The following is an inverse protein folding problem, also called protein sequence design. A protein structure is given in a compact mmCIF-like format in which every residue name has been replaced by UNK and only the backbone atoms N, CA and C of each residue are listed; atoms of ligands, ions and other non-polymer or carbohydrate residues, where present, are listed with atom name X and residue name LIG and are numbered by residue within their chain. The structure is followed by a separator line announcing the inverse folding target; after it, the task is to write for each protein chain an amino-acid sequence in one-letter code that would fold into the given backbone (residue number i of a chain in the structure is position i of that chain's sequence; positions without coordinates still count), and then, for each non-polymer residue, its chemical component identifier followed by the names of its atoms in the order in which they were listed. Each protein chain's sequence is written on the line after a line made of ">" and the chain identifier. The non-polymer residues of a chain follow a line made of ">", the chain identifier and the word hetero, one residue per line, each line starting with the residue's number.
data_IF_906672245194
#
_entry.id   IF_906672245194
#
_cell.length_a   1.000
_cell.length_b   1.000
_cell.length_c   1.000
_cell.angle_alpha   90.00
_cell.angle_beta   90.00
_cell.angle_gamma   90.00
#
_symmetry.space_group_name_H-M   'P 1'
#
loop_
_entity.id
_entity.type
_entity.pdbx_description
1 polymer ?
#
# COMPACT_ATOMS: atom_id res chain seq x y z
N UNK A 1 4.14 24.48 51.03
CA UNK A 1 4.84 23.82 50.36
C UNK A 1 4.21 22.27 49.07
N UNK A 2 3.06 21.51 50.23
CA UNK A 2 2.90 19.97 49.36
C UNK A 2 2.36 20.65 48.05
N UNK A 3 1.34 21.94 48.46
CA UNK A 3 0.26 22.12 47.32
C UNK A 3 0.78 22.69 45.89
N UNK A 4 1.97 23.40 46.15
CA UNK A 4 2.81 24.09 45.09
C UNK A 4 3.64 22.81 43.96
N UNK A 5 3.94 21.68 45.04
CA UNK A 5 4.68 20.53 44.11
C UNK A 5 3.53 19.89 43.38
N UNK A 6 2.51 19.92 44.14
CA UNK A 6 0.95 18.88 43.07
C UNK A 6 1.02 19.25 41.86
N UNK A 7 0.50 21.05 42.24
CA UNK A 7 0.25 21.90 40.77
C UNK A 7 0.96 21.97 40.20
N UNK A 8 2.50 21.75 39.75
CA UNK A 8 3.52 21.61 39.40
C UNK A 8 3.24 20.28 38.41
N UNK A 9 3.13 19.29 39.10
CA UNK A 9 2.89 17.78 38.74
C UNK A 9 2.33 17.70 37.45
N UNK A 10 0.62 18.19 37.92
CA UNK A 10 -0.62 18.17 37.08
C UNK A 10 -0.27 19.21 36.23
N UNK A 11 0.49 20.12 36.32
CA UNK A 11 0.50 21.25 35.01
C UNK A 11 1.94 20.77 34.27
N UNK A 12 2.89 19.76 34.26
CA UNK A 12 4.06 19.05 33.33
C UNK A 12 3.02 17.94 33.30
N UNK A 13 2.15 17.14 33.71
CA UNK A 13 1.39 16.26 33.30
C UNK A 13 0.52 16.51 31.68
N UNK A 14 0.50 17.76 32.26
CA UNK A 14 -0.77 18.53 30.98
C UNK A 14 0.07 18.85 29.78
N UNK A 15 1.12 19.58 30.40
CA UNK A 15 1.85 20.00 29.19
C UNK A 15 2.44 18.29 28.38
N UNK A 16 2.93 17.54 28.91
CA UNK A 16 3.28 16.09 28.40
C UNK A 16 2.31 15.64 27.69
N UNK A 17 1.27 15.87 27.86
CA UNK A 17 -0.14 15.03 27.11
C UNK A 17 -0.42 16.04 25.71
N UNK A 18 -0.56 17.48 26.04
CA UNK A 18 -0.60 18.28 25.27
C UNK A 18 0.55 18.20 23.50
N UNK A 19 2.14 18.08 24.81
CA UNK A 19 2.99 17.74 23.62
C UNK A 19 3.02 16.41 22.74
N UNK A 20 2.19 15.07 23.15
CA UNK A 20 1.87 13.90 22.61
C UNK A 20 0.74 14.23 21.49
N UNK A 21 0.31 15.25 21.65
CA UNK A 21 -0.87 15.09 20.31
C UNK A 21 -0.26 15.95 19.08
N UNK A 22 0.83 15.89 19.29
CA UNK A 22 1.49 17.27 17.78
C UNK A 22 2.73 16.47 17.33
N UNK A 23 3.36 15.61 17.82
CA UNK A 23 4.72 14.52 17.07
C UNK A 23 4.09 14.50 15.80
N UNK A 24 4.34 14.93 14.81
CA UNK A 24 4.69 15.05 13.15
C UNK A 24 5.43 13.70 13.26
N UNK A 25 5.47 12.65 12.84
CA UNK A 25 6.11 11.49 12.61
C UNK A 25 6.38 12.29 11.00
N UNK A 26 8.35 12.29 11.04
CA UNK A 26 8.85 12.55 9.80
C UNK A 26 8.95 11.40 8.97
N UNK A 27 8.13 10.51 8.41
CA UNK A 27 8.74 9.26 7.77
C UNK A 27 8.86 10.14 6.27
N UNK A 28 10.30 8.89 6.30
CA UNK A 28 11.10 8.61 5.44
C UNK A 28 11.14 7.79 4.20
N UNK A 29 10.05 6.77 4.36
CA UNK A 29 9.08 5.93 4.01
C UNK A 29 8.04 5.87 3.29
N UNK A 30 7.15 5.37 1.99
CA UNK A 30 6.44 5.53 1.40
C UNK A 30 5.69 4.23 1.62
N UNK A 31 5.95 2.71 2.17
CA UNK A 31 5.02 2.10 2.65
C UNK A 31 4.75 2.34 3.92
N UNK A 32 3.67 1.44 3.89
CA UNK A 32 3.09 1.40 5.04
C UNK A 32 3.06 0.35 6.18
N UNK A 33 3.91 -0.73 6.01
CA UNK A 33 4.28 -1.21 6.50
C UNK A 33 5.57 -0.97 7.54
N UNK A 34 6.44 -0.15 7.30
CA UNK A 34 7.38 0.62 7.62
C UNK A 34 6.99 1.46 8.66
N UNK A 35 5.90 2.44 7.84
CA UNK A 35 5.66 3.60 8.92
C UNK A 35 4.85 3.22 10.03
N UNK A 36 3.95 1.93 10.10
CA UNK A 36 3.43 1.24 11.23
C UNK A 36 4.45 0.70 12.26
N UNK A 37 5.36 0.16 11.86
CA UNK A 37 6.52 -0.22 12.38
C UNK A 37 7.53 0.83 13.27
N UNK A 38 7.68 1.73 12.47
CA UNK A 38 7.89 3.10 12.98
C UNK A 38 7.43 3.70 14.12
N UNK A 39 6.63 3.71 13.88
CA UNK A 39 5.13 4.20 14.88
C UNK A 39 5.15 3.53 16.05
N UNK A 40 5.04 1.77 16.13
CA UNK A 40 4.43 1.33 16.88
C UNK A 40 5.92 1.24 17.90
N UNK A 41 7.18 1.14 17.21
CA UNK A 41 8.41 1.33 18.16
C UNK A 41 8.69 3.02 18.71
N UNK A 42 7.80 3.98 18.15
CA UNK A 42 8.26 5.34 18.41
C UNK A 42 7.67 5.33 20.33
N UNK A 43 6.14 4.58 20.04
CA UNK A 43 5.58 5.02 20.90
C UNK A 43 5.30 3.25 21.96
N UNK A 44 6.05 2.56 22.15
CA UNK A 44 6.04 1.84 22.67
C UNK A 44 4.68 0.20 22.46
N UNK A 45 4.15 0.62 21.58
CA UNK A 45 2.73 0.04 21.05
C UNK A 45 3.26 -1.72 21.26
N UNK A 46 2.69 -2.50 21.59
CA UNK A 46 2.72 -4.04 21.56
C UNK A 46 1.57 -4.21 20.73
N UNK A 47 0.70 -4.03 21.08
CA UNK A 47 -0.68 -4.58 20.06
C UNK A 47 -0.85 -3.62 19.10
N UNK A 48 -1.74 -3.84 18.40
CA UNK A 48 -2.56 -3.14 16.89
C UNK A 48 -2.60 -2.05 17.39
N UNK A 49 -2.55 -0.65 16.29
CA UNK A 49 -2.88 0.24 16.54
C UNK A 49 -4.48 0.72 15.96
N UNK A 50 -5.04 1.37 16.66
CA UNK A 50 -6.51 1.19 16.54
C UNK A 50 -6.63 1.82 15.41
N UNK A 51 -7.68 1.76 14.32
CA UNK A 51 -7.45 2.00 12.91
C UNK A 51 -6.67 1.67 11.96
N UNK A 52 -6.15 0.69 12.62
CA UNK A 52 -5.22 -0.50 11.41
C UNK A 52 -5.07 -1.78 11.77
N UNK A 53 -5.56 -2.50 10.92
CA UNK A 53 -5.28 -3.98 10.57
C UNK A 53 -4.27 -4.35 9.63
N UNK A 54 -3.15 -5.57 10.34
CA UNK A 54 -2.19 -5.72 9.71
C UNK A 54 -1.97 -7.28 9.63
N UNK A 55 -2.07 -7.86 8.02
CA UNK A 55 -1.33 -9.28 8.01
C UNK A 55 -0.39 -9.45 7.71
N UNK A 56 0.60 -10.51 7.54
CA UNK A 56 1.82 -10.68 7.29
C UNK A 56 2.41 -11.95 6.62
N UNK A 57 2.10 -12.56 5.08
CA UNK A 57 1.70 -13.81 4.85
C UNK A 57 3.49 -14.06 4.40
N UNK A 58 4.09 -15.18 4.63
CA UNK A 58 5.37 -15.91 4.07
C UNK A 58 4.98 -16.72 3.25
N UNK A 59 5.32 -16.95 1.86
CA UNK A 59 4.88 -17.53 0.40
C UNK A 59 5.98 -18.71 0.78
N UNK A 60 7.28 -18.09 0.76
CA UNK A 60 8.50 -19.16 1.12
C UNK A 60 9.70 -18.25 1.11
N UNK A 61 10.97 -18.19 1.28
CA UNK A 61 12.01 -17.99 1.80
C UNK A 61 12.53 -16.31 1.09
N UNK A 62 12.04 -16.31 -0.29
CA UNK A 62 12.29 -15.03 -0.88
C UNK A 62 11.04 -14.81 -1.09
N UNK A 63 9.94 -14.76 -0.81
CA UNK A 63 8.59 -13.68 -1.40
C UNK A 63 7.97 -13.69 -0.06
N UNK A 64 7.58 -12.44 0.37
CA UNK A 64 6.59 -11.93 1.39
C UNK A 64 5.69 -11.40 1.03
N UNK A 65 4.20 -11.35 1.61
CA UNK A 65 3.23 -10.40 1.56
C UNK A 65 3.11 -9.82 2.82
N UNK A 66 2.41 -8.34 2.74
CA UNK A 66 2.00 -7.72 3.97
C UNK A 66 0.95 -7.02 3.22
N UNK A 67 0.02 -7.22 4.09
CA UNK A 67 -1.44 -5.95 3.76
C UNK A 67 -1.49 -5.01 4.88
N UNK A 68 -1.75 -4.06 4.91
CA UNK A 68 -1.69 -3.13 5.73
C UNK A 68 -3.24 -2.11 5.40
N UNK A 69 -4.39 -2.73 6.43
CA UNK A 69 -5.55 -1.79 5.89
C UNK A 69 -5.83 -0.65 7.23
N UNK A 70 -6.04 0.80 6.40
CA UNK A 70 -6.42 1.76 7.30
C UNK A 70 -7.62 1.77 7.52
N UNK A 71 -8.33 2.28 8.49
CA UNK A 71 -9.77 1.65 8.91
C UNK A 71 -10.66 2.65 8.94
N UNK A 72 -9.76 4.24 9.68
CA UNK A 72 -10.20 4.96 10.13
C UNK A 72 -9.04 6.13 10.32
N UNK A 73 -9.80 7.42 10.86
CA UNK A 73 -8.84 8.87 10.53
C UNK A 73 -7.99 8.79 12.04
N UNK A 74 -7.58 7.51 13.15
CA UNK A 74 -7.18 7.20 13.91
C UNK A 74 -5.70 7.13 13.03
N UNK A 75 -6.17 5.83 12.27
CA UNK A 75 -5.05 4.97 12.02
C UNK A 75 -3.87 6.11 10.68
N UNK A 76 -5.00 6.78 10.51
CA UNK A 76 -4.61 7.34 9.40
C UNK A 76 -3.55 9.14 9.86
N UNK A 77 -3.85 9.73 10.88
CA UNK A 77 -2.53 10.03 11.79
C UNK A 77 -1.83 9.66 12.15
N UNK A 78 -1.94 8.59 12.90
CA UNK A 78 -0.66 7.18 13.15
C UNK A 78 0.37 6.92 12.21
N UNK A 79 -0.06 6.84 11.29
CA UNK A 79 1.06 6.41 10.27
C UNK A 79 0.85 7.78 8.87
N UNK A 80 0.07 8.40 8.84
CA UNK A 80 0.56 9.65 7.75
C UNK A 80 -0.19 8.98 6.62
N UNK A 81 -0.97 8.48 6.48
CA UNK A 81 -1.24 7.51 4.91
C UNK A 81 -2.99 7.32 4.60
N UNK A 82 -3.81 7.88 3.83
CA UNK A 82 -5.03 7.91 3.83
C UNK A 82 -5.79 6.58 4.18
N UNK A 83 -7.05 6.45 4.44
CA UNK A 83 -7.90 5.43 5.09
C UNK A 83 -7.38 4.72 3.54
N UNK A 84 -7.59 3.40 3.55
CA UNK A 84 -7.34 2.18 2.07
C UNK A 84 -6.81 1.06 2.36
N UNK A 85 -6.12 0.37 1.55
CA UNK A 85 -5.97 -0.97 1.60
C UNK A 85 -4.26 -0.77 1.20
N UNK A 86 -3.20 -1.08 1.38
CA UNK A 86 -1.85 -0.77 1.10
C UNK A 86 -1.51 -2.53 1.22
N UNK A 87 -0.93 -2.87 0.14
CA UNK A 87 -0.01 -4.14 -0.16
C UNK A 87 1.21 -4.20 -0.56
N UNK A 88 2.30 -4.97 0.30
CA UNK A 88 3.76 -5.07 -0.08
C UNK A 88 4.01 -6.07 -0.40
N UNK A 89 4.52 -6.76 -1.55
CA UNK A 89 4.90 -7.81 -1.97
C UNK A 89 6.37 -7.45 -1.81
N UNK A 90 7.40 -8.08 -0.68
CA UNK A 90 8.61 -7.99 -0.76
C UNK A 90 9.13 -9.26 -1.51
N UNK A 91 10.28 -9.39 -2.24
CA UNK A 91 10.76 -10.42 -3.09
C UNK A 91 12.49 -9.96 -2.60
N UNK A 92 13.04 -10.91 -1.82
CA UNK A 92 14.28 -10.75 -1.51
C UNK A 92 15.05 -10.83 -2.61
N UNK A 93 16.21 -10.65 -2.66
CA UNK A 93 17.26 -10.15 -3.72
C UNK A 93 16.47 -10.63 -5.50
N UNK A 94 15.69 -9.61 -5.75
CA UNK A 94 15.33 -9.51 -6.56
C UNK A 94 15.98 -10.02 -8.24
N UNK A 95 17.55 -9.20 -8.32
CA UNK A 95 17.86 -9.18 -9.03
C UNK A 95 18.98 -10.42 -9.40
N UNK A 96 18.25 -11.20 -8.54
CA UNK A 96 18.91 -12.44 -8.92
C UNK A 96 18.15 -13.76 -8.44
N UNK A 97 16.44 -13.04 -8.91
CA UNK A 97 15.49 -13.96 -8.70
C UNK A 97 15.80 -15.10 -9.57
N UNK A 98 15.12 -16.36 -9.17
CA UNK A 98 14.68 -17.45 -10.49
C UNK A 98 13.88 -16.95 -10.93
N UNK A 99 13.24 -17.93 -11.94
CA UNK A 99 12.44 -17.51 -13.09
C UNK A 99 11.22 -17.91 -12.17
N UNK A 100 11.07 -19.33 -11.27
CA UNK A 100 10.08 -19.27 -10.13
C UNK A 100 10.01 -18.80 -9.23
N UNK A 101 10.43 -17.99 -9.19
CA UNK A 101 10.08 -17.07 -8.00
C UNK A 101 9.36 -15.59 -8.55
N UNK A 102 9.89 -15.39 -9.67
CA UNK A 102 9.30 -13.84 -10.64
C UNK A 102 7.82 -14.41 -10.86
N UNK A 103 7.87 -15.86 -11.51
CA UNK A 103 6.40 -16.53 -11.76
C UNK A 103 5.36 -16.23 -10.66
N UNK A 104 5.38 -16.74 -9.53
CA UNK A 104 5.08 -16.34 -8.40
C UNK A 104 4.88 -15.63 -8.05
N UNK A 105 5.72 -14.62 -7.82
CA UNK A 105 5.51 -13.02 -7.54
C UNK A 105 4.36 -12.30 -8.57
N UNK A 106 4.40 -12.94 -9.99
CA UNK A 106 3.28 -12.31 -10.90
C UNK A 106 1.91 -12.89 -10.52
N UNK A 107 2.01 -14.37 -9.81
CA UNK A 107 1.06 -14.73 -9.49
C UNK A 107 0.04 -14.63 -8.31
N UNK A 108 1.22 -13.51 -7.42
CA UNK A 108 0.45 -13.13 -6.21
C UNK A 108 0.20 -11.40 -6.49
N UNK A 109 0.90 -10.83 -7.62
CA UNK A 109 0.36 -9.47 -7.82
C UNK A 109 -1.00 -9.43 -8.63
N UNK A 110 -1.28 -10.24 -9.35
CA UNK A 110 -1.99 -11.06 -10.13
C UNK A 110 -3.35 -11.03 -9.28
N UNK A 111 -3.54 -11.92 -8.35
CA UNK A 111 -4.31 -12.11 -7.48
C UNK A 111 -4.52 -10.89 -5.96
N UNK A 112 -3.77 -10.11 -5.90
CA UNK A 112 -3.91 -9.22 -4.99
C UNK A 112 -4.69 -7.84 -6.04
N UNK A 113 -4.10 -7.90 -7.37
CA UNK A 113 -5.08 -6.78 -8.32
C UNK A 113 -6.41 -6.90 -8.46
N UNK A 114 -6.83 -8.47 -8.26
CA UNK A 114 -8.01 -8.94 -8.84
C UNK A 114 -9.07 -8.54 -7.83
N UNK A 115 -8.29 -8.42 -6.71
CA UNK A 115 -9.17 -8.59 -5.33
C UNK A 115 -9.48 -7.05 -5.05
N UNK A 116 -8.48 -6.43 -5.54
CA UNK A 116 -8.84 -4.86 -5.54
C UNK A 116 -9.89 -4.72 -6.38
N UNK A 117 -9.55 -4.70 -7.68
CA UNK A 117 -10.56 -4.24 -8.37
C UNK A 117 -12.18 -4.57 -8.18
N UNK A 118 -12.13 -6.40 -7.96
CA UNK A 118 -13.73 -7.05 -7.66
C UNK A 118 -14.39 -6.08 -6.65
N UNK A 119 -13.48 -5.59 -5.76
CA UNK A 119 -13.99 -4.45 -4.85
C UNK A 119 -14.72 -3.19 -4.91
N UNK A 120 -13.64 -2.40 -6.08
CA UNK A 120 -14.02 -1.60 -6.26
C UNK A 120 -14.44 -1.10 -7.85
N UNK A 121 -14.21 -1.88 -8.51
CA UNK A 121 -14.72 -1.52 -10.06
C UNK A 121 -15.71 -3.14 -10.59
N UNK A 122 -16.99 -2.39 -10.94
CA UNK A 122 -17.77 -3.14 -11.36
C UNK A 122 -17.45 -3.63 -12.69
N UNK A 123 -18.01 -5.00 -12.63
CA UNK A 123 -17.51 -5.82 -13.67
C UNK A 123 -17.34 -5.68 -15.21
N UNK A 124 -18.19 -4.08 -15.50
CA UNK A 124 -18.39 -3.66 -17.06
C UNK A 124 -17.68 -2.22 -16.58
N UNK A 125 -16.66 -2.28 -15.43
CA UNK A 125 -16.47 -0.52 -15.54
C UNK A 125 -15.25 -0.65 -16.20
N UNK A 126 -14.81 0.36 -16.70
CA UNK A 126 -13.65 0.41 -17.27
C UNK A 126 -12.61 0.89 -16.83
N UNK A 127 -10.91 0.51 -17.18
CA UNK A 127 -10.17 0.48 -16.38
C UNK A 127 -8.73 1.28 -17.22
N UNK A 128 -8.55 2.58 -16.12
CA UNK A 128 -7.41 3.06 -17.07
C UNK A 128 -5.86 3.06 -16.44
N UNK A 129 -4.65 2.29 -16.86
CA UNK A 129 -4.03 2.09 -16.19
C UNK A 129 -2.39 3.08 -16.76
N UNK A 130 -2.00 3.60 -15.76
CA UNK A 130 -1.36 5.05 -16.23
C UNK A 130 0.31 4.50 -15.65
N UNK A 131 0.99 4.50 -16.65
CA UNK A 131 2.74 4.24 -16.42
C UNK A 131 3.01 5.26 -16.15
N UNK A 132 3.35 5.98 -14.84
CA UNK A 132 4.72 7.02 -14.61
C UNK A 132 5.75 6.46 -14.76
N UNK A 133 6.72 7.78 -15.31
CA UNK A 133 8.13 7.79 -15.54
C UNK A 133 8.94 7.86 -17.05
N UNK A 134 9.96 8.13 -16.97
CA UNK A 134 10.40 8.33 -18.31
C UNK A 134 11.43 6.93 -18.98
N UNK A 135 10.60 6.37 -20.11
CA UNK A 135 11.59 5.37 -21.16
C UNK A 135 13.02 5.47 -21.09
N UNK A 136 13.88 6.70 -21.12
CA UNK A 136 14.86 6.74 -20.98
C UNK A 136 16.10 6.83 -20.04
N UNK A 137 15.25 6.51 -18.92
CA UNK A 137 15.90 7.00 -17.81
C UNK A 137 15.30 4.85 -16.62
N UNK A 138 16.82 4.47 -17.08
CA UNK A 138 16.69 3.18 -16.44
C UNK A 138 15.88 3.20 -15.20
N UNK A 139 16.14 3.67 -14.02
CA UNK A 139 15.77 3.45 -13.02
C UNK A 139 13.94 3.86 -12.91
N UNK A 140 13.92 4.80 -14.03
CA UNK A 140 12.39 5.95 -14.15
C UNK A 140 11.72 4.57 -15.27
N UNK A 141 11.63 3.76 -16.00
CA UNK A 141 11.56 3.15 -16.95
C UNK A 141 10.37 1.95 -16.79
N UNK A 142 9.99 2.12 -15.17
CA UNK A 142 9.07 0.76 -14.60
C UNK A 142 7.73 0.89 -15.65
N UNK A 143 7.33 1.90 -15.19
CA UNK A 143 5.69 2.51 -15.50
C UNK A 143 5.69 2.21 -17.33
N UNK A 144 6.52 3.22 -17.78
CA UNK A 144 6.07 3.19 -19.49
C UNK A 144 6.06 1.34 -19.99
N UNK A 145 7.40 1.07 -19.43
CA UNK A 145 7.45 -0.13 -19.99
C UNK A 145 5.92 -1.56 -19.63
N UNK A 146 5.61 -1.38 -18.91
CA UNK A 146 4.60 -1.94 -17.95
C UNK A 146 3.59 -1.68 -18.88
N UNK A 147 3.41 -0.54 -19.52
CA UNK A 147 2.12 0.16 -20.16
C UNK A 147 2.08 -0.21 -21.65
N UNK A 148 3.42 -0.64 -21.92
CA UNK A 148 3.85 -1.16 -23.19
C UNK A 148 3.30 -2.84 -23.36
N UNK A 149 3.29 -3.70 -22.36
CA UNK A 149 2.95 -4.98 -22.60
C UNK A 149 1.63 -5.34 -22.03
N UNK A 150 0.91 -3.69 -21.39
CA UNK A 150 -0.78 -4.15 -21.06
C UNK A 150 -1.53 -4.29 -22.41
N UNK A 151 -1.84 -5.34 -22.42
CA UNK A 151 -3.51 -5.70 -23.48
C UNK A 151 -4.43 -4.50 -23.41
N UNK A 152 -4.54 -3.66 -24.31
CA UNK A 152 -6.12 -2.40 -24.15
C UNK A 152 -6.92 -3.05 -24.91
N UNK A 153 -8.05 -3.22 -24.57
CA UNK A 153 -8.90 -3.99 -24.79
C UNK A 153 -10.42 -3.26 -25.23
N UNK A 154 -10.46 -1.87 -24.79
CA UNK A 154 -11.51 -1.00 -24.98
C UNK A 154 -12.05 -0.85 -26.35
N UNK A 155 -10.78 -0.79 -27.10
CA UNK A 155 -11.18 -0.42 -28.37
C UNK A 155 -11.88 -1.60 -29.28
N UNK A 156 -11.33 -3.02 -29.28
CA UNK A 156 -11.78 -4.08 -29.15
C UNK A 156 -13.35 -4.27 -28.84
N UNK A 157 -13.80 -4.02 -27.44
CA UNK A 157 -14.94 -4.11 -26.78
C UNK A 157 -16.18 -3.38 -27.37
N UNK A 158 -15.93 -2.05 -28.22
CA UNK A 158 -16.14 -1.17 -28.72
C UNK A 158 -16.30 -1.19 -30.07
N UNK A 159 -15.79 -2.01 -30.84
CA UNK A 159 -15.96 -1.63 -32.05
C UNK A 159 -15.75 -3.14 -32.25
N UNK A 160 -15.56 -3.99 -32.28
CA UNK A 160 -15.35 -5.91 -32.50
C UNK A 160 -15.87 -6.33 -31.12
N UNK A 161 -16.90 -6.24 -30.64
CA UNK A 161 -17.21 -7.01 -29.42
C UNK A 161 -17.30 -8.75 -29.42
N UNK A 162 -17.54 -9.26 -30.64
CA UNK A 162 -17.59 -10.37 -31.40
C UNK A 162 -16.30 -11.42 -31.04
N UNK A 163 -15.65 -11.22 -31.11
CA UNK A 163 -13.92 -11.31 -30.92
C UNK A 163 -13.27 -11.59 -29.50
N UNK A 164 -14.21 -10.72 -28.47
CA UNK A 164 -13.66 -10.60 -27.14
C UNK A 164 -14.28 -11.61 -26.80
N UNK A 165 -13.61 -12.61 -25.48
CA UNK A 165 -14.31 -13.70 -24.95
C UNK A 165 -15.10 -13.06 -23.63
N UNK A 166 -15.96 -13.83 -22.84
CA UNK A 166 -17.01 -13.45 -22.00
C UNK A 166 -16.25 -12.98 -20.77
N UNK A 167 -16.32 -11.99 -20.35
CA UNK A 167 -15.92 -11.51 -18.98
C UNK A 167 -14.61 -10.61 -18.80
N UNK A 168 -14.26 -9.94 -20.55
CA UNK A 168 -12.75 -9.35 -20.53
C UNK A 168 -13.61 -8.12 -20.32
N UNK A 169 -12.21 -7.22 -19.43
CA UNK A 169 -12.50 -5.85 -18.35
C UNK A 169 -12.22 -5.03 -19.92
N UNK A 170 -12.80 -3.65 -19.95
CA UNK A 170 -12.49 -2.55 -20.17
C UNK A 170 -11.16 -2.53 -20.10
N UNK A 171 -9.87 -2.20 -20.99
CA UNK A 171 -9.05 -1.58 -20.40
C UNK A 171 -8.05 -0.71 -21.30
N UNK A 172 -7.90 0.55 -21.02
CA UNK A 172 -6.88 1.96 -21.61
C UNK A 172 -5.26 1.76 -20.90
N UNK A 173 -4.64 2.18 -21.71
CA UNK A 173 -3.27 2.65 -21.27
C UNK A 173 -2.37 3.66 -20.94
N UNK A 174 -2.12 4.44 -20.63
CA UNK A 174 -1.19 5.49 -20.68
C UNK A 174 0.28 5.58 -20.59
#
# INVERSE_FOLDING_TARGET
>A
MLENYISKKENQKKEDTQNNETRQFNFRTDLATERREIYRKANSIENEINGIESEKEEINENIAIERVKITNVEGQKAIGKPIGNYITIDIKKLKIAQDEDIEKSAEILSKELTKILDLHVDKQGEILVVGLGNIYVTPDSLGPKVVNDIEVTRHIINYLPQYVEEGTRMVSAI
#
